data_IF_985455496407
#
_entry.id   IF_985455496407
#
_cell.length_a   1.000
_cell.length_b   1.000
_cell.length_c   1.000
_cell.angle_alpha   90.00
_cell.angle_beta   90.00
_cell.angle_gamma   90.00
#
_symmetry.space_group_name_H-M   'P 1'
#
loop_
_entity.id
_entity.type
_entity.pdbx_description
1 polymer ?
#
# COMPACT_ATOMS: atom_id res chain seq x y z
N UNK A 1 61.40 38.37 44.18
CA UNK A 1 60.26 37.28 44.61
C UNK A 1 59.08 38.24 43.79
N UNK A 2 59.07 37.76 42.66
CA UNK A 2 57.39 38.90 42.20
C UNK A 2 56.44 37.89 41.93
N UNK A 3 55.40 38.09 42.35
CA UNK A 3 54.16 37.50 42.85
C UNK A 3 53.29 38.07 41.34
N UNK A 4 53.25 37.80 40.55
CA UNK A 4 52.43 38.10 39.46
C UNK A 4 50.70 37.84 40.11
N UNK A 5 49.96 38.48 39.76
CA UNK A 5 47.96 38.10 39.97
C UNK A 5 47.48 37.05 38.92
N UNK A 6 46.75 36.23 39.98
CA UNK A 6 45.98 34.94 39.25
C UNK A 6 44.89 35.71 38.36
N UNK A 7 44.68 34.82 37.19
CA UNK A 7 44.07 35.25 36.08
C UNK A 7 42.34 35.22 37.15
N UNK A 8 41.56 35.79 36.76
CA UNK A 8 39.83 36.33 36.93
C UNK A 8 39.14 35.44 36.34
N UNK A 9 38.35 34.72 36.91
CA UNK A 9 37.77 33.70 36.93
C UNK A 9 36.22 33.60 36.63
N UNK A 10 36.09 34.91 35.88
CA UNK A 10 34.30 35.21 35.72
C UNK A 10 34.11 35.95 34.29
N UNK A 11 34.52 35.12 33.66
CA UNK A 11 33.74 34.32 32.54
C UNK A 11 33.32 33.66 32.01
N UNK A 12 31.83 32.90 32.57
CA UNK A 12 31.16 31.76 32.31
C UNK A 12 30.47 32.80 30.95
N UNK A 13 30.18 32.44 29.86
CA UNK A 13 28.89 33.06 28.65
C UNK A 13 28.03 32.35 29.27
N UNK A 14 27.08 33.04 29.71
CA UNK A 14 25.76 33.29 30.06
C UNK A 14 25.02 32.55 28.59
N UNK A 15 25.13 31.08 28.91
CA UNK A 15 24.24 30.64 27.78
C UNK A 15 22.77 30.84 28.01
N UNK A 16 22.18 32.05 26.98
CA UNK A 16 20.97 32.38 26.71
C UNK A 16 20.31 31.10 26.85
N UNK A 17 19.53 30.61 26.97
CA UNK A 17 19.15 29.51 27.07
C UNK A 17 17.63 29.40 25.66
N UNK A 18 17.46 28.50 25.16
CA UNK A 18 16.91 28.61 23.65
C UNK A 18 15.47 28.95 24.16
N UNK A 19 14.55 30.20 22.92
CA UNK A 19 13.72 30.72 23.43
C UNK A 19 12.53 29.48 23.46
N UNK A 20 11.45 29.83 24.47
CA UNK A 20 10.96 28.23 25.39
C UNK A 20 10.05 28.47 24.18
N UNK A 21 10.11 26.90 23.45
CA UNK A 21 8.53 26.69 22.24
C UNK A 21 7.60 27.21 22.55
N UNK A 22 6.62 28.18 21.96
CA UNK A 22 5.49 28.82 22.32
C UNK A 22 4.53 27.78 22.14
N UNK A 23 3.57 27.73 22.43
CA UNK A 23 2.29 26.43 22.75
C UNK A 23 1.78 26.13 21.15
N UNK A 24 1.82 27.23 20.43
CA UNK A 24 2.01 26.71 19.06
C UNK A 24 2.85 25.82 18.10
N UNK A 25 3.78 26.16 18.51
CA UNK A 25 4.89 25.37 18.12
C UNK A 25 4.70 23.56 18.56
N UNK A 26 4.75 23.73 19.81
CA UNK A 26 4.34 22.35 20.33
C UNK A 26 3.20 21.27 20.10
N UNK A 27 2.20 22.16 19.78
CA UNK A 27 1.15 21.16 18.91
C UNK A 27 1.17 21.30 17.53
N UNK A 28 1.91 22.32 16.63
CA UNK A 28 1.98 22.26 15.36
C UNK A 28 3.08 21.20 15.05
N UNK A 29 4.52 21.84 15.67
CA UNK A 29 6.21 21.04 15.34
C UNK A 29 6.44 20.46 16.32
N UNK A 30 7.71 19.36 15.78
CA UNK A 30 8.34 18.54 16.69
C UNK A 30 9.57 18.35 15.75
N UNK A 31 10.43 18.23 16.32
CA UNK A 31 12.00 18.82 16.09
C UNK A 31 12.12 19.45 14.77
N UNK A 32 11.28 21.20 14.77
CA UNK A 32 11.55 22.02 13.92
C UNK A 32 10.49 21.20 12.39
N UNK A 33 9.89 20.01 12.52
CA UNK A 33 9.12 19.46 11.27
C UNK A 33 7.83 19.59 11.88
N UNK A 34 6.30 19.40 10.76
CA UNK A 34 4.76 19.39 10.87
C UNK A 34 5.22 17.65 11.81
N UNK A 35 4.17 17.80 12.58
CA UNK A 35 3.98 16.59 13.21
C UNK A 35 3.11 15.75 12.13
N UNK A 36 3.38 14.27 12.41
CA UNK A 36 2.99 13.45 11.66
C UNK A 36 1.29 13.27 11.20
N UNK A 37 0.30 13.17 12.47
CA UNK A 37 -0.72 13.50 12.05
C UNK A 37 -1.25 15.10 11.21
N UNK A 38 -0.48 16.40 11.34
CA UNK A 38 -1.28 17.14 10.71
C UNK A 38 -0.75 17.16 9.30
N UNK A 39 0.70 16.51 8.76
CA UNK A 39 1.01 16.07 7.54
C UNK A 39 0.01 15.38 6.98
N UNK A 40 -0.69 14.06 7.56
CA UNK A 40 -1.73 13.52 6.78
C UNK A 40 -3.09 14.14 6.61
N UNK A 41 -3.17 15.03 7.75
CA UNK A 41 -4.31 15.96 7.47
C UNK A 41 -4.31 16.91 6.43
N UNK A 42 -3.40 17.19 6.10
CA UNK A 42 -2.65 18.63 4.77
C UNK A 42 -2.77 17.16 3.71
N UNK A 43 -2.33 16.41 3.38
CA UNK A 43 -2.50 15.38 2.82
C UNK A 43 -3.69 14.72 2.24
N UNK A 44 -4.41 14.98 2.97
CA UNK A 44 -5.91 14.13 2.83
C UNK A 44 -6.94 15.71 2.07
N UNK A 45 -6.77 17.02 2.44
CA UNK A 45 -7.18 17.45 2.57
C UNK A 45 -7.05 18.12 0.94
N UNK A 46 -5.50 17.85 0.18
CA UNK A 46 -5.14 18.14 -0.92
C UNK A 46 -5.97 16.77 -1.71
N UNK A 47 -5.88 15.46 -1.13
CA UNK A 47 -6.32 14.72 -1.53
C UNK A 47 -8.29 15.20 -2.32
N UNK A 48 -8.88 15.32 -0.93
CA UNK A 48 -10.50 15.64 -1.09
C UNK A 48 -10.53 17.22 -2.05
N UNK A 49 -9.68 17.96 -2.06
CA UNK A 49 -9.83 18.99 -2.77
C UNK A 49 -9.09 18.74 -4.21
N UNK A 50 -8.33 17.77 -4.36
CA UNK A 50 -8.35 18.06 -5.73
C UNK A 50 -8.53 15.77 -6.32
N UNK A 51 -9.58 15.86 -5.63
CA UNK A 51 -10.55 14.61 -5.70
C UNK A 51 -11.64 15.06 -6.52
N UNK A 52 -12.77 16.24 -5.61
CA UNK A 52 -13.51 16.91 -5.53
C UNK A 52 -13.49 17.40 -6.58
N UNK A 53 -12.56 18.71 -7.08
CA UNK A 53 -12.68 19.39 -8.02
C UNK A 53 -12.08 19.01 -9.42
N UNK A 54 -11.19 18.07 -9.46
CA UNK A 54 -10.54 17.15 -10.76
C UNK A 54 -11.86 16.34 -10.87
N UNK A 55 -12.47 15.66 -10.26
CA UNK A 55 -13.63 15.14 -10.42
C UNK A 55 -15.06 15.47 -11.12
N UNK A 56 -14.75 16.94 -10.79
CA UNK A 56 -16.26 17.81 -10.98
C UNK A 56 -16.03 18.03 -13.03
N UNK A 57 -14.66 18.58 -13.06
CA UNK A 57 -14.05 18.29 -14.22
C UNK A 57 -14.29 17.54 -15.01
N UNK A 58 -13.84 16.30 -14.69
CA UNK A 58 -13.78 14.82 -15.19
C UNK A 58 -15.09 14.35 -15.76
N UNK A 59 -16.10 14.67 -15.30
CA UNK A 59 -17.34 14.62 -15.25
C UNK A 59 -18.33 15.21 -16.65
N UNK A 60 -17.62 16.34 -16.70
CA UNK A 60 -18.17 16.95 -17.76
C UNK A 60 -17.36 15.79 -19.41
N UNK A 61 -16.67 15.67 -19.23
CA UNK A 61 -15.71 14.58 -20.39
C UNK A 61 -16.21 13.36 -20.73
N UNK A 62 -16.29 12.20 -19.12
CA UNK A 62 -16.30 11.03 -18.95
C UNK A 62 -17.74 10.85 -18.41
N UNK A 63 -18.58 10.17 -19.09
CA UNK A 63 -19.49 10.08 -18.83
C UNK A 63 -19.82 7.98 -18.14
N UNK A 64 -20.06 8.01 -16.97
CA UNK A 64 -20.24 6.63 -16.55
C UNK A 64 -21.25 5.52 -17.87
N UNK A 65 -20.68 4.59 -18.41
CA UNK A 65 -21.81 3.90 -19.31
C UNK A 65 -22.74 2.97 -18.34
N UNK A 66 -24.06 3.30 -18.59
CA UNK A 66 -24.87 3.23 -18.38
C UNK A 66 -24.68 1.22 -18.61
N UNK A 67 -24.46 0.07 -17.22
CA UNK A 67 -24.56 -1.22 -17.36
C UNK A 67 -23.48 -2.18 -17.85
N UNK A 68 -22.36 -1.83 -18.20
CA UNK A 68 -21.19 -2.54 -17.81
C UNK A 68 -20.10 -1.48 -17.74
N UNK A 69 -19.05 -2.32 -16.89
CA UNK A 69 -17.22 -1.68 -16.63
C UNK A 69 -17.12 -1.81 -17.99
N UNK A 70 -16.93 -0.40 -18.38
CA UNK A 70 -15.97 -0.43 -19.31
C UNK A 70 -14.59 0.26 -19.50
N UNK A 71 -13.65 -0.83 -19.54
CA UNK A 71 -12.25 -0.79 -19.52
C UNK A 71 -11.66 0.79 -20.07
N UNK A 72 -11.89 1.14 -20.89
CA UNK A 72 -11.83 2.59 -20.92
C UNK A 72 -12.43 3.75 -19.68
N UNK A 73 -13.26 3.23 -19.44
CA UNK A 73 -13.92 4.28 -17.99
C UNK A 73 -12.87 4.03 -16.78
N UNK A 74 -12.69 2.75 -16.22
CA UNK A 74 -11.87 1.97 -15.37
C UNK A 74 -10.59 2.60 -15.56
N UNK A 75 -9.76 2.65 -16.38
CA UNK A 75 -8.81 3.59 -16.72
C UNK A 75 -8.69 4.71 -16.33
N UNK A 76 -9.47 5.45 -16.99
CA UNK A 76 -9.64 7.00 -16.59
C UNK A 76 -9.45 7.17 -15.00
N UNK A 77 -10.93 6.36 -14.31
CA UNK A 77 -10.99 6.32 -13.22
C UNK A 77 -9.55 5.89 -12.57
N UNK A 78 -8.80 5.14 -12.34
CA UNK A 78 -7.69 4.41 -11.83
C UNK A 78 -6.19 5.76 -11.91
N UNK A 79 -6.26 6.01 -13.52
CA UNK A 79 -5.46 7.46 -13.82
C UNK A 79 -5.44 8.87 -13.13
N UNK A 80 -7.17 8.96 -13.09
CA UNK A 80 -7.14 9.98 -12.23
C UNK A 80 -6.85 9.90 -10.77
N UNK A 81 -7.50 8.37 -10.20
CA UNK A 81 -7.08 8.40 -8.66
C UNK A 81 -5.61 8.65 -8.20
N UNK A 82 -4.92 7.83 -9.05
CA UNK A 82 -3.68 7.82 -8.67
C UNK A 82 -2.84 9.43 -9.03
N UNK A 83 -3.07 9.93 -10.00
CA UNK A 83 -2.66 11.52 -10.12
C UNK A 83 -3.10 12.60 -9.23
N UNK A 84 -4.34 12.19 -8.43
CA UNK A 84 -5.01 12.58 -7.43
C UNK A 84 -3.80 12.38 -5.87
N UNK A 85 -3.33 11.17 -5.76
CA UNK A 85 -3.18 11.06 -4.33
C UNK A 85 -1.15 11.06 -4.86
N UNK A 86 -0.74 11.47 -6.03
CA UNK A 86 0.25 11.55 -6.18
C UNK A 86 0.87 13.06 -6.02
N UNK A 87 -0.13 13.96 -6.97
CA UNK A 87 -0.20 14.99 -6.87
C UNK A 87 0.05 15.37 -5.43
N UNK A 88 -1.04 15.19 -4.52
CA UNK A 88 -0.90 15.62 -2.77
C UNK A 88 0.26 15.38 -1.99
N UNK A 89 1.05 14.36 -2.60
CA UNK A 89 2.33 14.03 -1.79
C UNK A 89 3.24 14.69 -2.66
N UNK A 90 3.17 15.24 -4.08
CA UNK A 90 4.15 16.20 -4.37
C UNK A 90 4.57 17.59 -3.32
N UNK A 91 3.01 17.99 -3.54
CA UNK A 91 2.78 19.49 -2.89
C UNK A 91 3.22 19.18 -1.58
N UNK A 92 3.08 18.35 -0.73
CA UNK A 92 3.29 18.23 0.60
C UNK A 92 5.01 18.13 0.55
N UNK A 93 5.33 17.17 -0.28
CA UNK A 93 6.98 17.01 -0.32
C UNK A 93 7.83 18.47 -0.55
N UNK A 94 7.01 19.05 -0.72
CA UNK A 94 7.59 20.59 -1.45
C UNK A 94 7.11 21.53 -0.46
N UNK A 95 6.58 21.10 0.39
CA UNK A 95 5.81 22.30 1.85
C UNK A 95 7.36 20.97 2.97
N UNK A 96 7.62 20.45 2.95
CA UNK A 96 8.52 19.45 3.57
C UNK A 96 10.13 19.60 2.84
N UNK A 97 10.03 20.16 1.90
CA UNK A 97 11.50 20.81 1.38
C UNK A 97 12.19 19.00 1.28
N UNK A 98 11.62 18.14 1.07
CA UNK A 98 12.12 16.96 0.19
C UNK A 98 11.66 16.48 -0.88
N UNK A 99 12.17 15.50 -1.36
CA UNK A 99 11.78 14.52 -2.57
C UNK A 99 10.40 13.91 -3.08
N UNK A 100 9.87 14.13 -3.38
CA UNK A 100 8.49 12.65 -3.53
C UNK A 100 9.33 11.23 -3.32
N UNK A 101 10.37 11.21 -3.98
CA UNK A 101 10.58 9.89 -3.97
C UNK A 101 11.39 9.38 -2.67
N UNK A 102 11.15 9.77 -1.39
CA UNK A 102 11.32 9.65 -0.07
C UNK A 102 10.15 8.39 0.43
N UNK A 103 9.25 8.69 -0.43
CA UNK A 103 7.81 7.99 -0.25
C UNK A 103 7.86 6.73 -0.76
N UNK A 104 9.12 5.89 -1.51
CA UNK A 104 9.22 4.38 -2.14
C UNK A 104 9.12 5.01 -3.33
N UNK A 105 8.54 5.38 -4.34
CA UNK A 105 8.69 5.96 -5.50
C UNK A 105 9.67 6.94 -6.34
N UNK A 106 11.00 6.64 -5.99
CA UNK A 106 12.06 7.53 -6.81
C UNK A 106 11.98 7.59 -8.63
N UNK A 107 11.78 8.36 -9.01
CA UNK A 107 11.81 8.79 -10.37
C UNK A 107 13.30 8.19 -11.04
N UNK A 108 14.21 8.08 -10.30
CA UNK A 108 15.35 7.65 -10.65
C UNK A 108 15.43 6.20 -11.11
N UNK A 109 15.08 5.35 -12.05
CA UNK A 109 15.30 3.63 -11.61
C UNK A 109 13.78 3.74 -11.38
N UNK A 110 12.66 4.05 -11.73
CA UNK A 110 11.54 4.09 -12.66
C UNK A 110 11.47 2.79 -13.49
N UNK A 111 10.94 2.18 -13.35
CA UNK A 111 10.67 0.84 -15.05
C UNK A 111 12.21 -0.30 -15.13
N UNK A 112 13.28 -0.01 -14.12
CA UNK A 112 14.68 -0.18 -13.79
C UNK A 112 14.35 -1.47 -13.39
N UNK A 113 15.63 -2.05 -12.89
CA UNK A 113 15.69 -3.55 -12.36
C UNK A 113 14.34 -4.17 -11.61
N UNK A 114 14.66 -3.26 -10.65
CA UNK A 114 13.54 -3.74 -9.61
C UNK A 114 11.93 -3.81 -9.99
N UNK A 115 11.38 -3.29 -10.68
CA UNK A 115 10.51 -3.22 -11.57
C UNK A 115 10.23 -4.53 -12.51
N UNK A 116 11.58 -4.68 -13.08
CA UNK A 116 11.39 -5.72 -14.01
C UNK A 116 11.61 -7.12 -13.06
N UNK A 117 12.41 -6.83 -12.02
CA UNK A 117 12.33 -8.11 -11.49
C UNK A 117 10.56 -8.42 -10.83
N UNK A 118 10.17 -7.45 -10.06
CA UNK A 118 8.91 -7.35 -9.72
C UNK A 118 8.16 -8.02 -10.92
N UNK A 119 8.10 -7.43 -11.78
CA UNK A 119 7.11 -8.38 -13.36
C UNK A 119 7.48 -9.85 -12.98
N UNK A 120 8.78 -9.82 -13.39
CA UNK A 120 8.90 -11.57 -13.40
C UNK A 120 8.21 -12.17 -12.38
N UNK A 121 8.52 -11.63 -10.87
CA UNK A 121 7.94 -12.36 -9.72
C UNK A 121 6.14 -12.92 -9.56
N UNK A 122 5.31 -11.61 -10.03
CA UNK A 122 4.25 -11.63 -10.05
C UNK A 122 3.60 -12.63 -11.21
N UNK A 123 4.14 -12.74 -12.57
CA UNK A 123 4.16 -13.22 -13.46
C UNK A 123 4.57 -15.15 -13.59
N UNK A 124 5.70 -15.22 -12.56
CA UNK A 124 5.68 -16.63 -12.11
C UNK A 124 4.88 -17.27 -10.67
N UNK A 125 4.42 -16.25 -9.83
CA UNK A 125 3.48 -16.32 -8.91
C UNK A 125 2.35 -16.66 -9.54
N UNK A 126 1.35 -16.05 -10.18
CA UNK A 126 0.59 -16.08 -11.12
C UNK A 126 -0.12 -17.68 -12.08
N UNK A 127 1.21 -17.13 -12.77
CA UNK A 127 1.79 -18.61 -13.19
C UNK A 127 1.79 -20.24 -12.12
N UNK A 128 2.27 -20.44 -11.09
CA UNK A 128 2.46 -21.11 -10.80
C UNK A 128 0.93 -21.03 -9.72
N UNK A 129 0.44 -20.04 -9.12
CA UNK A 129 -0.88 -20.44 -8.78
C UNK A 129 -1.85 -21.25 -9.70
N UNK A 130 -1.81 -20.67 -10.65
CA UNK A 130 -3.10 -21.20 -11.71
C UNK A 130 -2.50 -22.94 -12.53
N UNK A 131 -1.53 -22.88 -12.17
CA UNK A 131 -0.94 -24.09 -12.69
C UNK A 131 -0.86 -24.66 -11.28
N UNK A 132 -1.25 -24.72 -10.15
CA UNK A 132 -0.95 -25.65 -8.93
C UNK A 132 -3.05 -25.99 -9.00
N UNK A 133 -3.94 -24.59 -9.44
CA UNK A 133 -5.11 -24.77 -9.52
C UNK A 133 -5.38 -25.87 -10.81
N UNK A 134 -4.50 -25.82 -12.16
CA UNK A 134 -4.94 -27.12 -12.85
C UNK A 134 -4.82 -28.11 -13.25
N UNK A 135 -3.38 -28.20 -11.91
CA UNK A 135 -2.69 -29.75 -11.80
C UNK A 135 -3.85 -30.47 -10.62
N UNK A 136 -4.75 -29.68 -10.38
CA UNK A 136 -5.55 -30.38 -9.05
C UNK A 136 -6.86 -30.34 -9.96
N UNK A 137 -7.36 -30.04 -11.27
CA UNK A 137 -8.50 -30.23 -12.45
C UNK A 137 -9.68 -29.01 -11.83
N UNK A 138 -8.81 -27.73 -11.37
CA UNK A 138 -9.48 -26.96 -11.27
C UNK A 138 -9.73 -25.43 -11.43
N UNK A 139 -8.85 -25.84 -12.75
CA UNK A 139 -8.97 -25.01 -14.44
C UNK A 139 -8.17 -25.33 -15.33
N UNK A 140 -9.47 -24.99 -16.73
CA UNK A 140 -9.51 -25.31 -18.09
C UNK A 140 -8.88 -24.18 -19.00
N UNK A 141 -8.31 -23.99 -20.01
CA UNK A 141 -7.74 -22.76 -20.96
C UNK A 141 -8.72 -22.68 -21.81
N UNK A 142 -9.71 -23.57 -22.58
CA UNK A 142 -10.86 -23.75 -23.16
C UNK A 142 -10.24 -23.03 -24.38
N UNK A 143 -9.04 -22.62 -25.05
CA UNK A 143 -8.87 -22.47 -26.51
C UNK A 143 -8.85 -20.73 -26.39
N UNK A 144 -8.18 -20.06 -27.24
CA UNK A 144 -8.11 -18.62 -27.48
C UNK A 144 -9.57 -17.47 -27.48
N UNK A 145 -9.68 -16.93 -27.07
CA UNK A 145 -10.86 -15.78 -27.17
C UNK A 145 -10.50 -14.46 -28.45
N UNK A 146 -9.14 -14.03 -28.24
CA UNK A 146 -8.81 -13.06 -29.24
C UNK A 146 -7.99 -13.25 -29.37
N UNK A 147 -7.54 -12.85 -31.38
CA UNK A 147 -6.85 -13.30 -32.46
C UNK A 147 -6.33 -12.02 -32.62
N UNK A 148 -4.87 -12.17 -33.41
CA UNK A 148 -4.63 -11.60 -34.09
C UNK A 148 -4.28 -9.88 -33.43
N UNK A 149 -4.61 -8.75 -34.05
CA UNK A 149 -4.14 -7.63 -33.58
C UNK A 149 -4.79 -7.32 -32.61
N UNK A 150 -6.14 -8.04 -32.19
CA UNK A 150 -6.60 -8.17 -31.07
C UNK A 150 -6.35 -8.67 -29.76
N UNK A 151 -5.12 -9.47 -29.79
CA UNK A 151 -4.20 -9.76 -29.09
C UNK A 151 -3.27 -9.07 -28.24
N UNK A 152 -2.87 -8.29 -29.54
CA UNK A 152 -1.67 -7.26 -28.92
C UNK A 152 -2.75 -5.72 -28.39
N UNK A 153 -3.63 -5.27 -28.93
CA UNK A 153 -4.61 -4.14 -28.25
C UNK A 153 -4.92 -4.67 -26.72
N UNK A 154 -5.59 -6.07 -26.70
CA UNK A 154 -6.31 -5.85 -25.18
C UNK A 154 -4.80 -6.39 -24.61
N UNK A 155 -4.08 -7.14 -24.81
CA UNK A 155 -2.69 -7.45 -23.94
C UNK A 155 -1.77 -5.88 -23.65
N UNK A 156 -2.23 -5.25 -23.94
CA UNK A 156 -1.31 -3.88 -24.18
C UNK A 156 -2.51 -2.69 -23.16
N UNK A 157 -3.74 -3.14 -23.42
CA UNK A 157 -4.65 -2.01 -22.37
C UNK A 157 -4.07 -2.63 -20.76
N UNK A 158 -4.38 -3.98 -20.76
CA UNK A 158 -4.40 -4.56 -19.61
C UNK A 158 -3.23 -4.37 -18.54
N UNK A 159 -2.46 -4.93 -19.03
CA UNK A 159 -0.65 -4.79 -18.69
C UNK A 159 -0.43 -2.95 -18.68
N UNK A 160 -1.19 -1.78 -19.74
CA UNK A 160 -1.14 -0.10 -18.68
C UNK A 160 -1.89 -0.31 -17.83
N UNK A 161 -3.26 -0.79 -17.48
CA UNK A 161 -4.72 -0.82 -16.50
C UNK A 161 -3.31 -1.30 -15.58
N UNK A 162 -3.43 -2.65 -15.40
CA UNK A 162 -2.76 -3.28 -13.54
C UNK A 162 -1.18 -2.05 -13.35
N UNK A 163 -0.65 -1.71 -14.68
CA UNK A 163 0.51 -0.56 -13.98
C UNK A 163 0.13 0.07 -13.15
N UNK A 164 -1.29 0.89 -13.53
CA UNK A 164 -2.20 2.28 -12.62
C UNK A 164 -2.31 1.73 -11.90
N UNK A 165 -3.09 0.65 -11.83
CA UNK A 165 -3.72 0.14 -10.27
C UNK A 165 -2.31 0.03 -9.64
N UNK A 166 -1.56 -0.73 -9.67
CA UNK A 166 -0.43 -1.06 -9.09
C UNK A 166 0.31 -0.15 -8.63
N UNK A 167 0.09 1.32 -9.51
CA UNK A 167 1.00 2.63 -9.04
C UNK A 167 -0.16 3.23 -8.03
N UNK A 168 -1.14 3.01 -8.45
CA UNK A 168 -2.35 3.86 -6.98
C UNK A 168 -2.33 2.60 -6.00
N UNK A 169 -3.00 1.55 -5.71
CA UNK A 169 -2.77 0.95 -5.01
C UNK A 169 -1.31 0.79 -3.89
N UNK A 170 -0.36 0.41 -4.51
CA UNK A 170 0.83 0.62 -3.56
C UNK A 170 1.73 1.98 -2.75
N UNK A 171 1.14 2.84 -3.88
CA UNK A 171 1.32 4.59 -3.38
C UNK A 171 0.70 4.87 -2.46
N UNK A 172 -0.33 4.79 -2.46
CA UNK A 172 -1.70 4.93 -1.32
C UNK A 172 -1.38 4.38 0.16
N UNK A 173 -0.98 2.96 -0.37
CA UNK A 173 -0.63 1.84 0.96
C UNK A 173 0.30 2.01 1.42
N UNK A 174 1.57 1.70 0.65
CA UNK A 174 2.79 1.56 1.21
C UNK A 174 3.41 2.96 1.05
N UNK A 175 3.01 3.90 0.48
CA UNK A 175 3.57 5.39 -0.14
C UNK A 175 3.59 6.24 1.21
N UNK A 176 3.13 7.27 0.54
CA UNK A 176 3.04 8.35 1.57
C UNK A 176 2.22 8.18 2.91
N UNK A 177 1.20 7.63 2.59
CA UNK A 177 0.65 7.23 4.43
C UNK A 177 1.12 6.26 5.16
N UNK A 178 2.09 4.92 4.51
CA UNK A 178 2.44 4.11 5.10
C UNK A 178 4.35 4.92 6.13
N UNK A 179 5.06 5.90 5.14
CA UNK A 179 5.78 6.68 5.30
C UNK A 179 5.50 7.74 6.58
N UNK A 180 4.33 8.31 6.53
CA UNK A 180 4.10 9.34 7.69
C UNK A 180 3.34 8.94 8.60
N UNK A 181 2.59 7.69 8.46
CA UNK A 181 2.15 6.79 9.64
C UNK A 181 3.13 6.17 10.59
N UNK A 182 4.56 5.83 10.37
CA UNK A 182 5.00 5.04 11.02
C UNK A 182 5.80 6.69 11.93
N UNK A 183 5.67 7.37 11.64
CA UNK A 183 6.41 8.91 12.60
C UNK A 183 5.27 8.98 13.42
N UNK A 184 4.00 8.78 13.25
CA UNK A 184 3.10 9.28 13.85
C UNK A 184 3.22 8.32 15.67
N UNK A 185 3.03 9.26 16.73
CA UNK A 185 2.70 8.94 17.70
C UNK A 185 1.41 7.83 17.86
N UNK A 186 1.55 6.94 19.05
CA UNK A 186 0.47 5.74 19.47
C UNK A 186 -0.72 6.11 19.65
N UNK A 187 -0.83 7.62 20.42
CA UNK A 187 -2.11 7.34 20.96
C UNK A 187 -2.96 8.05 19.23
N UNK A 188 -2.60 9.20 18.86
CA UNK A 188 -3.08 9.80 17.49
C UNK A 188 -3.28 8.16 16.30
N UNK A 189 -2.39 7.60 16.22
CA UNK A 189 -2.27 6.65 14.99
C UNK A 189 -3.95 5.61 15.70
N UNK A 190 -3.85 5.62 16.92
CA UNK A 190 -4.79 4.35 17.52
C UNK A 190 -6.42 5.00 17.43
N UNK A 191 -6.09 6.39 17.66
CA UNK A 191 -7.67 7.35 17.62
C UNK A 191 -8.07 7.33 15.90
N UNK A 192 -7.12 7.24 15.43
CA UNK A 192 -7.34 7.34 13.72
C UNK A 192 -7.62 6.43 12.84
N UNK A 193 -7.39 5.65 13.09
CA UNK A 193 -7.39 3.88 13.40
C UNK A 193 -8.82 3.64 13.56
N UNK A 194 -9.22 3.48 15.15
CA UNK A 194 -10.59 3.55 15.91
C UNK A 194 -11.30 4.12 15.23
N UNK A 195 -11.27 5.22 14.36
CA UNK A 195 -12.64 6.20 13.61
C UNK A 195 -12.14 5.54 12.54
N UNK A 196 -11.31 5.18 11.50
CA UNK A 196 -11.74 4.48 10.24
C UNK A 196 -12.13 3.55 10.32
N UNK A 197 -11.92 2.87 11.39
CA UNK A 197 -12.52 1.45 11.33
C UNK A 197 -13.95 1.67 11.99
N UNK A 198 -14.41 2.18 12.50
CA UNK A 198 -15.45 2.95 12.94
C UNK A 198 -16.35 3.03 11.91
N UNK A 199 -16.26 4.15 11.02
CA UNK A 199 -17.10 4.74 9.81
C UNK A 199 -16.70 3.34 8.79
N UNK A 200 -16.29 2.54 8.55
CA UNK A 200 -16.18 1.58 7.47
C UNK A 200 -17.23 0.43 8.40
N UNK A 201 -17.18 -0.23 9.53
CA UNK A 201 -18.09 -0.69 10.33
C UNK A 201 -19.57 -0.15 9.96
N UNK A 202 -19.81 1.33 10.07
CA UNK A 202 -21.13 1.41 10.14
C UNK A 202 -21.64 2.12 8.48
N UNK A 203 -21.03 1.98 7.58
CA UNK A 203 -21.02 1.94 5.99
C UNK A 203 -21.66 0.44 6.10
N UNK A 204 -21.45 -0.59 6.62
CA UNK A 204 -21.62 -2.14 6.55
C UNK A 204 -21.95 -2.69 7.17
N UNK A 205 -23.38 -2.37 7.39
CA UNK A 205 -24.30 -3.31 8.49
C UNK A 205 -24.46 -4.88 8.53
N UNK A 206 -23.25 -5.48 8.83
CA UNK A 206 -23.15 -6.64 8.64
C UNK A 206 -22.50 -7.62 9.78
N UNK A 207 -20.99 -7.54 9.78
CA UNK A 207 -20.54 -8.59 10.42
C UNK A 207 -19.11 -8.43 11.14
N UNK A 208 -18.86 -7.25 11.99
CA UNK A 208 -18.24 -6.40 12.25
C UNK A 208 -17.48 -6.79 13.40
N UNK A 209 -18.17 -7.23 14.70
CA UNK A 209 -17.56 -7.43 16.06
C UNK A 209 -16.14 -8.16 16.16
N UNK A 210 -16.24 -9.62 15.33
CA UNK A 210 -15.14 -9.80 15.53
C UNK A 210 -13.28 -9.43 14.82
N UNK A 211 -13.83 -8.12 13.98
CA UNK A 211 -12.94 -7.86 13.40
C UNK A 211 -12.52 -6.23 14.57
N UNK A 212 -13.89 -5.61 15.17
CA UNK A 212 -13.27 -4.79 16.08
C UNK A 212 -12.97 -5.35 17.23
N UNK A 213 -13.25 -6.50 17.74
CA UNK A 213 -12.57 -6.84 19.24
C UNK A 213 -10.60 -7.42 18.34
N UNK A 214 -10.67 -7.39 17.32
CA UNK A 214 -9.17 -7.89 16.69
C UNK A 214 -8.33 -6.09 16.48
N UNK A 215 -8.85 -5.59 15.97
CA UNK A 215 -8.55 -4.24 15.89
C UNK A 215 -7.83 -4.08 17.69
N UNK A 216 -9.03 -3.63 18.55
CA UNK A 216 -8.57 -3.18 20.14
C UNK A 216 -7.63 -3.93 20.64
N UNK A 217 -7.74 -5.54 20.31
CA UNK A 217 -6.98 -6.44 21.00
C UNK A 217 -5.09 -5.92 20.39
N UNK A 218 -5.50 -5.97 19.01
CA UNK A 218 -4.09 -5.45 18.07
C UNK A 218 -3.76 -4.09 18.90
N UNK A 219 -4.00 -2.91 19.12
CA UNK A 219 -4.00 -1.92 19.63
C UNK A 219 -3.70 -1.68 20.99
N UNK A 220 -3.93 -2.90 21.89
CA UNK A 220 -3.87 -2.92 23.11
C UNK A 220 -2.39 -3.83 23.42
N UNK A 221 -2.38 -5.21 22.68
CA UNK A 221 -1.51 -5.50 22.52
C UNK A 221 0.15 -4.60 22.12
N UNK A 222 0.01 -3.85 21.27
CA UNK A 222 1.14 -3.33 20.74
C UNK A 222 1.45 -1.95 21.41
N UNK A 223 0.22 -1.43 22.12
CA UNK A 223 0.62 -0.39 22.88
C UNK A 223 1.14 -0.47 24.10
N UNK A 224 0.51 -2.31 25.03
CA UNK A 224 1.44 -2.59 25.60
C UNK A 224 2.97 -3.31 25.32
N UNK A 225 3.52 -3.66 24.42
CA UNK A 225 4.38 -3.72 23.55
C UNK A 225 5.15 -2.66 23.46
N UNK A 226 4.78 -1.52 23.14
CA UNK A 226 5.69 -0.41 22.57
C UNK A 226 5.59 0.63 23.75
N UNK A 227 5.09 0.34 24.76
CA UNK A 227 5.29 1.33 26.49
C UNK A 227 6.00 0.91 26.84
N UNK A 228 6.22 -0.83 27.19
CA UNK A 228 7.11 -1.57 27.50
C UNK A 228 9.01 -1.40 26.84
N UNK A 229 8.92 -1.64 25.39
CA UNK A 229 10.09 -1.23 25.01
C UNK A 229 10.92 -0.35 24.70
N UNK A 230 10.37 1.29 25.18
CA UNK A 230 10.72 2.78 25.13
C UNK A 230 10.86 3.26 26.21
N UNK A 231 11.87 3.16 26.36
CA UNK A 231 11.95 4.40 27.97
C UNK A 231 12.32 5.88 27.01
N UNK A 232 10.72 6.29 27.44
CA UNK A 232 10.85 8.15 27.26
C UNK A 232 10.57 8.80 26.02
N UNK A 233 11.58 8.35 24.99
CA UNK A 233 11.32 9.16 23.35
C UNK A 233 10.95 8.23 22.42
N UNK A 234 9.46 7.56 22.29
CA UNK A 234 9.20 6.66 21.00
C UNK A 234 9.44 7.85 19.86
N UNK A 235 9.77 8.01 18.59
CA UNK A 235 9.69 8.85 17.70
C UNK A 235 8.42 8.60 16.80
N UNK A 236 7.93 7.43 16.62
CA UNK A 236 6.76 6.97 16.16
C UNK A 236 5.93 5.98 16.71
N UNK A 237 5.19 5.43 15.55
CA UNK A 237 4.84 3.61 15.67
C UNK A 237 5.87 2.61 15.22
N UNK A 238 6.13 3.58 14.14
CA UNK A 238 7.63 2.65 13.31
C UNK A 238 6.91 1.86 12.30
N UNK A 239 7.63 1.46 11.35
CA UNK A 239 7.39 0.85 10.19
C UNK A 239 6.39 -0.24 10.82
N UNK A 240 6.69 -1.69 10.82
CA UNK A 240 5.94 -2.63 11.03
C UNK A 240 4.85 -2.46 12.18
N UNK A 241 5.07 -1.70 12.46
CA UNK A 241 2.56 -0.74 13.22
C UNK A 241 2.52 -0.33 12.16
N UNK A 242 2.54 0.11 11.17
CA UNK A 242 2.22 1.03 10.19
C UNK A 242 1.65 0.22 9.05
N UNK A 243 3.10 -0.80 8.54
CA UNK A 243 2.67 -2.06 7.83
C UNK A 243 1.34 -2.90 8.09
N UNK A 244 1.33 -2.89 9.13
CA UNK A 244 0.11 -4.49 9.90
C UNK A 244 -1.06 -3.56 9.68
N UNK A 245 -1.41 -2.39 10.12
CA UNK A 245 -2.74 -1.74 10.11
C UNK A 245 -3.42 -1.11 8.63
N UNK A 246 -2.11 -1.43 7.70
CA UNK A 246 -2.65 -0.57 6.46
C UNK A 246 -2.45 -2.23 5.37
N UNK A 247 -2.02 -2.95 6.20
CA UNK A 247 -2.57 -4.19 5.19
C UNK A 247 -3.96 -4.68 5.84
N UNK A 248 -4.44 -4.47 6.87
CA UNK A 248 -5.50 -4.82 7.74
C UNK A 248 -6.53 -3.85 7.06
N UNK A 249 -5.90 -2.57 6.63
CA UNK A 249 -7.37 -1.58 5.99
C UNK A 249 -6.96 -2.03 4.46
N UNK A 250 -6.46 -2.20 4.30
CA UNK A 250 -6.24 -2.61 2.78
C UNK A 250 -7.20 -4.25 2.29
N UNK A 251 -7.04 -5.41 3.41
CA UNK A 251 -7.93 -6.56 3.52
C UNK A 251 -9.20 -6.09 3.29
N UNK A 252 -9.62 -5.07 4.30
CA UNK A 252 -10.77 -4.30 4.66
C UNK A 252 -11.79 -3.74 3.32
N UNK A 253 -11.11 -3.09 2.80
CA UNK A 253 -11.76 -2.53 1.19
C UNK A 253 -11.97 -3.64 0.45
N UNK A 254 -10.92 -4.37 0.35
CA UNK A 254 -11.67 -5.73 -0.33
C UNK A 254 -12.87 -6.62 -0.11
N UNK A 255 -13.44 -6.43 1.12
CA UNK A 255 -14.65 -7.45 1.33
C UNK A 255 -15.49 -6.47 0.47
N UNK A 256 -15.23 -5.67 0.16
CA UNK A 256 -16.42 -5.00 -0.71
C UNK A 256 -16.44 -5.46 -2.38
N UNK A 257 -15.81 -6.13 -2.52
CA UNK A 257 -15.64 -6.45 -3.78
C UNK A 257 -16.95 -7.78 -4.02
N UNK A 258 -16.82 -7.83 -5.36
CA UNK A 258 -18.36 -8.92 -5.74
C UNK A 258 -17.21 -10.40 -5.09
N UNK A 259 -18.21 -11.28 -4.39
CA UNK A 259 -17.73 -12.29 -4.08
C UNK A 259 -17.05 -12.09 -3.10
N UNK A 260 -16.09 -11.84 -2.43
CA UNK A 260 -15.11 -11.80 -1.60
C UNK A 260 -15.72 -12.22 0.23
N UNK A 261 -14.77 -12.30 0.59
CA UNK A 261 -15.32 -12.79 1.73
C UNK A 261 -13.75 -13.21 2.73
N UNK A 262 -14.04 -13.45 3.84
CA UNK A 262 -12.97 -13.15 4.88
C UNK A 262 -11.69 -13.59 4.65
N UNK A 263 -11.88 -15.10 4.17
CA UNK A 263 -10.57 -16.08 3.71
C UNK A 263 -10.05 -14.98 2.44
N UNK A 264 -10.77 -14.90 1.35
CA UNK A 264 -9.78 -14.08 0.24
C UNK A 264 -9.26 -12.19 1.00
N UNK A 265 -9.70 -11.74 2.10
CA UNK A 265 -9.94 -10.66 2.33
C UNK A 265 -8.25 -10.80 3.20
N UNK A 266 -7.99 -12.13 3.78
CA UNK A 266 -7.07 -12.52 4.66
C UNK A 266 -5.43 -12.80 3.58
N UNK A 267 -6.02 -13.00 2.66
CA UNK A 267 -5.33 -13.25 1.56
C UNK A 267 -4.36 -11.83 1.36
N UNK A 268 -5.12 -10.83 1.21
CA UNK A 268 -5.49 -9.81 0.66
C UNK A 268 -4.00 -8.77 1.99
N UNK A 269 -4.95 -9.15 2.84
CA UNK A 269 -3.67 -9.17 4.37
C UNK A 269 -2.24 -9.12 4.31
N UNK A 270 -2.68 -10.59 3.76
CA UNK A 270 -0.80 -11.74 3.77
C UNK A 270 -0.23 -10.60 2.84
N UNK A 271 -0.68 -10.44 1.58
CA UNK A 271 0.05 -10.08 0.53
C UNK A 271 0.23 -8.71 0.46
N UNK A 272 -0.33 -7.50 1.55
CA UNK A 272 -0.05 -6.65 1.70
C UNK A 272 0.78 -6.43 2.38
N UNK A 273 1.18 -7.64 3.52
CA UNK A 273 2.26 -7.41 4.52
C UNK A 273 3.99 -7.87 4.13
N UNK A 274 3.87 -8.65 2.75
CA UNK A 274 4.70 -9.62 2.05
C UNK A 274 5.24 -8.12 1.19
N UNK A 275 4.20 -7.46 0.66
CA UNK A 275 5.23 -6.20 -0.03
C UNK A 275 5.36 -4.89 0.65
N UNK A 276 5.07 -4.92 2.32
CA UNK A 276 5.38 -4.40 3.00
C UNK A 276 7.07 -4.83 3.41
N UNK A 277 7.00 -5.65 3.57
CA UNK A 277 8.13 -6.45 3.62
C UNK A 277 9.24 -6.34 2.34
N UNK A 278 8.93 -6.56 1.43
CA UNK A 278 10.00 -6.50 -0.03
C UNK A 278 9.74 -4.64 0.19
N UNK A 279 9.13 -3.66 0.42
CA UNK A 279 9.46 -2.24 0.18
C UNK A 279 10.86 -2.12 1.29
N UNK A 280 10.32 -2.87 2.72
CA UNK A 280 11.22 -2.74 3.91
C UNK A 280 13.03 -3.21 3.49
N UNK A 281 12.55 -4.40 2.28
CA UNK A 281 14.22 -5.19 1.67
C UNK A 281 14.83 -3.95 0.82
N UNK A 282 14.12 -3.06 0.34
CA UNK A 282 14.66 -2.44 -1.33
C UNK A 282 14.46 -1.28 -1.14
N UNK A 283 14.05 -0.71 -0.16
CA UNK A 283 13.47 0.65 -0.04
C UNK A 283 12.93 2.05 -0.87
N UNK A 284 12.36 0.78 -2.22
CA UNK A 284 11.60 0.84 -3.15
C UNK A 284 10.27 0.59 -3.32
N UNK A 285 9.09 1.05 -4.39
CA UNK A 285 8.19 0.49 -4.70
C UNK A 285 7.91 -0.18 -5.84
N UNK A 286 9.10 0.07 -6.49
CA UNK A 286 8.89 -0.13 -8.30
C UNK A 286 9.01 -1.99 -8.16
N UNK A 287 9.76 -2.84 -7.03
CA UNK A 287 9.89 -3.95 -7.36
C UNK A 287 8.01 -4.35 -7.23
N UNK A 288 7.31 -3.92 -5.83
CA UNK A 288 6.04 -4.36 -5.44
C UNK A 288 4.86 -3.71 -6.71
N UNK A 289 5.13 -2.75 -7.15
CA UNK A 289 4.45 -1.91 -8.59
C UNK A 289 4.33 -3.19 -9.81
N UNK A 290 5.64 -3.78 -9.79
CA UNK A 290 6.22 -4.34 -10.86
C UNK A 290 5.28 -6.04 -10.62
N UNK A 291 5.54 -6.56 -9.42
CA UNK A 291 4.82 -7.21 -8.75
C UNK A 291 2.94 -7.32 -8.88
N UNK A 292 2.62 -6.60 -8.05
CA UNK A 292 1.23 -6.33 -8.30
C UNK A 292 0.94 -6.07 -9.38
N UNK A 293 1.14 -5.41 -10.70
CA UNK A 293 0.16 -5.43 -11.76
C UNK A 293 0.32 -6.62 -12.55
N UNK A 294 2.23 -7.29 -12.79
CA UNK A 294 1.97 -8.51 -13.38
C UNK A 294 1.04 -9.81 -13.11
N UNK A 295 1.05 -9.51 -12.03
CA UNK A 295 0.26 -10.78 -11.19
C UNK A 295 -1.54 -10.51 -11.56
N UNK A 296 -2.07 -9.41 -10.98
CA UNK A 296 -3.20 -9.14 -11.82
C UNK A 296 -3.74 -9.11 -13.78
N UNK A 297 -2.50 -8.66 -14.20
CA UNK A 297 -2.15 -8.72 -15.67
C UNK A 297 -2.63 -10.51 -16.07
N UNK A 298 -1.91 -11.01 -15.14
CA UNK A 298 -1.51 -12.51 -15.19
C UNK A 298 -3.10 -13.10 -15.21
N UNK A 299 -3.61 -13.15 -14.22
CA UNK A 299 -5.43 -13.18 -13.47
C UNK A 299 -5.85 -12.93 -14.61
N UNK A 300 -5.82 -11.37 -15.37
CA UNK A 300 -7.15 -10.87 -16.31
C UNK A 300 -6.91 -11.25 -17.67
N UNK A 301 -5.60 -11.19 -17.95
CA UNK A 301 -5.32 -11.44 -19.49
C UNK A 301 -5.21 -12.82 -20.12
N UNK A 302 -4.37 -13.03 -19.48
CA UNK A 302 -3.30 -14.34 -19.22
C UNK A 302 -3.98 -15.58 -19.22
N UNK A 303 -4.60 -15.71 -17.82
CA UNK A 303 -5.13 -16.73 -17.48
C UNK A 303 -6.57 -16.57 -17.54
N UNK A 304 -7.34 -15.53 -17.65
CA UNK A 304 -8.59 -15.41 -18.27
C UNK A 304 -9.53 -15.63 -16.94
N UNK A 305 -9.14 -15.62 -16.00
CA UNK A 305 -10.17 -15.70 -14.59
C UNK A 305 -10.65 -14.53 -13.71
N UNK A 306 -11.16 -14.49 -13.03
CA UNK A 306 -11.81 -13.01 -12.28
C UNK A 306 -11.09 -12.66 -11.10
N UNK A 307 -10.47 -11.23 -11.16
CA UNK A 307 -9.35 -10.74 -10.51
C UNK A 307 -10.33 -9.82 -9.68
N UNK A 308 -10.10 -10.56 -8.28
CA UNK A 308 -10.69 -9.60 -6.95
C UNK A 308 -12.33 -9.53 -7.34
N UNK A 309 -12.82 -10.63 -7.78
CA UNK A 309 -14.24 -10.46 -8.08
C UNK A 309 -14.78 -10.48 -9.71
N UNK A 310 -14.11 -9.79 -10.11
CA UNK A 310 -13.97 -9.42 -11.41
C UNK A 310 -13.89 -9.82 -12.49
N UNK A 311 -14.86 -9.96 -13.35
CA UNK A 311 -14.58 -10.78 -15.00
C UNK A 311 -14.52 -9.77 -15.82
N UNK A 312 -13.27 -9.44 -16.31
CA UNK A 312 -13.24 -8.36 -17.44
C UNK A 312 -13.41 -9.04 -19.19
N UNK A 313 -13.82 -8.28 -19.96
CA UNK A 313 -13.61 -8.28 -21.11
C UNK A 313 -12.27 -8.15 -22.10
N UNK A 314 -12.42 -9.39 -23.01
CA UNK A 314 -11.10 -9.16 -23.71
C UNK A 314 -9.75 -9.37 -23.20
N UNK A 315 -10.27 -11.06 -22.10
CA UNK A 315 -9.36 -12.08 -21.74
C UNK A 315 -8.52 -12.70 -23.18
N UNK A 316 -7.38 -13.56 -22.79
CA UNK A 316 -6.50 -14.44 -23.82
C UNK A 316 -7.75 -15.69 -24.66
N UNK A 317 -8.14 -16.14 -23.46
CA UNK A 317 -8.97 -17.29 -23.68
C UNK A 317 -10.26 -17.54 -23.11
N UNK A 318 -10.71 -18.71 -23.66
CA UNK A 318 -12.53 -19.10 -23.00
C UNK A 318 -11.80 -19.72 -21.57
N UNK A 319 -11.54 -19.13 -20.48
CA UNK A 319 -10.68 -20.73 -19.15
C UNK A 319 -12.12 -20.29 -18.63
N UNK A 320 -12.10 -21.64 -17.97
CA UNK A 320 -13.37 -21.55 -16.72
C UNK A 320 -12.54 -22.34 -15.34
N UNK A 321 -13.01 -21.63 -14.96
CA UNK A 321 -12.59 -22.57 -13.07
C UNK A 321 -13.71 -23.80 -12.76
N UNK A 322 -13.38 -24.59 -12.31
CA UNK A 322 -14.39 -25.67 -11.74
C UNK A 322 -13.81 -26.64 -10.24
N UNK A 323 -14.48 -26.77 -9.65
CA UNK A 323 -14.80 -27.63 -8.56
C UNK A 323 -15.02 -26.77 -7.04
N UNK A 324 -14.33 -27.01 -5.86
CA UNK A 324 -14.46 -26.61 -4.85
C UNK A 324 -14.16 -24.95 -4.79
N UNK A 325 -14.95 -23.83 -3.51
CA UNK A 325 -14.19 -22.90 -3.55
C UNK A 325 -12.51 -22.52 -2.86
N UNK A 326 -12.50 -23.76 -1.95
CA UNK A 326 -11.51 -23.79 -1.30
C UNK A 326 -9.93 -23.75 -2.29
N UNK A 327 -10.38 -24.43 -3.82
CA UNK A 327 -9.33 -24.94 -4.69
C UNK A 327 -9.13 -23.67 -5.80
N UNK A 328 -10.36 -23.11 -5.97
CA UNK A 328 -10.37 -22.01 -6.71
C UNK A 328 -10.77 -20.62 -6.36
N UNK A 329 -10.78 -20.59 -5.46
CA UNK A 329 -10.81 -19.11 -4.84
C UNK A 329 -12.52 -18.68 -5.45
N UNK A 330 -13.44 -19.25 -6.13
CA UNK A 330 -14.73 -19.41 -6.41
C UNK A 330 -14.98 -18.16 -7.29
N UNK A 331 -15.58 -17.11 -7.14
CA UNK A 331 -16.25 -16.24 -7.66
C UNK A 331 -15.44 -15.09 -7.24
N UNK A 332 -14.45 -14.51 -6.54
CA UNK A 332 -13.03 -14.18 -6.73
C UNK A 332 -12.50 -14.01 -7.53
N UNK A 333 -11.80 -15.48 -7.98
CA UNK A 333 -10.16 -15.56 -8.78
C UNK A 333 -9.54 -16.76 -7.83
N UNK A 334 -8.67 -17.27 -7.91
CA UNK A 334 -7.74 -17.39 -7.58
C UNK A 334 -6.65 -17.35 -6.60
N UNK A 335 -6.77 -16.08 -6.09
CA UNK A 335 -6.39 -15.12 -5.20
C UNK A 335 -6.87 -15.48 -3.71
N UNK A 336 -8.55 -16.04 -4.08
CA UNK A 336 -9.41 -16.86 -3.27
C UNK A 336 -9.02 -18.37 -2.71
N UNK A 337 -7.97 -18.75 -3.23
CA UNK A 337 -7.38 -20.04 -2.82
C UNK A 337 -6.69 -20.78 -2.07
N UNK A 338 -6.60 -21.67 -1.79
CA UNK A 338 -5.87 -22.43 -0.35
C UNK A 338 -4.50 -22.33 -1.43
N UNK A 339 -3.73 -22.03 -2.27
CA UNK A 339 -2.83 -22.20 -3.16
C UNK A 339 -2.11 -20.94 -3.03
N UNK A 340 -2.84 -19.72 -2.77
CA UNK A 340 -2.84 -18.36 -3.13
C UNK A 340 -1.78 -17.99 -1.79
N UNK A 341 -1.83 -18.84 -0.53
CA UNK A 341 -1.46 -18.92 0.40
C UNK A 341 -0.18 -19.42 0.63
N UNK A 342 0.22 -20.54 -0.02
CA UNK A 342 1.12 -21.55 -0.20
C UNK A 342 2.25 -20.63 -1.30
N UNK A 343 1.65 -20.07 -2.55
CA UNK A 343 2.38 -19.66 -3.31
C UNK A 343 3.23 -17.82 -2.46
N UNK A 344 2.34 -17.50 -2.25
CA UNK A 344 2.50 -15.89 -0.87
C UNK A 344 3.75 -16.29 0.31
N UNK A 345 3.62 -17.55 0.75
CA UNK A 345 4.66 -17.99 1.69
C UNK A 345 5.74 -18.19 1.11
N UNK A 346 6.44 -19.05 0.22
CA UNK A 346 7.37 -19.38 -1.10
C UNK A 346 8.20 -17.87 -1.26
N UNK A 347 7.09 -16.99 -1.78
CA UNK A 347 7.46 -15.80 -2.28
C UNK A 347 8.63 -14.98 -1.50
N UNK A 348 7.80 -14.96 0.41
CA UNK A 348 8.05 -14.18 1.33
C UNK A 348 9.34 -14.72 1.66
N UNK A 349 9.48 -16.20 1.41
CA UNK A 349 11.32 -17.13 1.53
C UNK A 349 11.71 -16.20 0.76
N UNK A 350 11.53 -16.27 -0.61
CA UNK A 350 12.53 -15.54 -1.90
C UNK A 350 12.67 -14.73 -1.80
N UNK A 351 11.85 -13.68 -1.19
CA UNK A 351 12.01 -12.28 -0.60
C UNK A 351 12.98 -11.92 0.17
N UNK A 352 12.79 -12.74 1.19
CA UNK A 352 13.94 -13.01 2.25
C UNK A 352 15.44 -13.22 1.96
N UNK A 353 15.31 -14.18 0.64
CA UNK A 353 16.85 -15.10 0.30
C UNK A 353 17.09 -13.95 -0.64
N UNK A 354 16.75 -13.40 -1.82
CA UNK A 354 17.10 -12.46 -3.00
C UNK A 354 17.02 -11.25 -2.21
N UNK A 355 16.32 -10.69 -0.97
CA UNK A 355 16.79 -9.28 -1.24
C UNK A 355 17.44 -9.40 0.42
N UNK A 356 18.29 -9.20 0.53
CA UNK A 356 18.98 -9.08 1.69
C UNK A 356 18.61 -7.76 2.74
N UNK A 357 18.87 -7.93 3.95
CA UNK A 357 18.15 -6.76 4.50
C UNK A 357 19.81 -5.85 4.32
N UNK A 358 18.82 -4.07 3.95
CA UNK A 358 19.60 -3.33 4.23
C UNK A 358 20.85 -3.02 5.28
N UNK A 359 21.92 -2.81 5.08
CA UNK A 359 22.71 -2.55 6.62
C UNK A 359 22.00 -0.91 6.73
N UNK A 360 20.95 -0.96 7.91
CA UNK A 360 20.50 0.31 8.31
C UNK A 360 21.39 1.12 8.86
N UNK A 361 21.50 2.52 8.35
CA UNK A 361 22.24 3.26 8.56
C UNK A 361 21.87 3.53 10.43
N UNK A 362 22.57 3.92 11.30
CA UNK A 362 22.58 3.98 12.49
C UNK A 362 21.92 5.75 12.60
N UNK A 363 21.88 6.70 11.68
CA UNK A 363 21.01 7.75 11.86
C UNK A 363 19.88 7.70 11.09
N UNK A 364 18.95 5.97 11.27
CA UNK A 364 17.47 6.04 10.86
C UNK A 364 16.81 4.95 11.68
N UNK A 365 17.56 4.87 13.09
CA UNK A 365 17.04 4.47 14.22
C UNK A 365 16.56 4.97 15.31
#
# INVERSE_FOLDING_TARGET
MDTGPSPDSSTIPHLIPPPSEGLPSKIFLRDGKLRAGWRLLIYAAFVAGLGFGGGLVLRQFVRPSHGAFSPGYLFIQEAFSFSVIFAAAVIVAQIEHQSVGVYGLPIRGAFGKLFCQGWLIGLVEVSALVGLIAAFGGYSFGGLAVHGGELLRWGMLWAVFFLIVGLFEEFLFRGYIQFTLADMGFWPAAILFSALFWRLHMSNRGDGIGFWLAAIWFSLLFGRVHLNSQGGDAKGIGFWPAAILLSLLFGRVHLDNPGEGWVGALGVVAIGLIFAFALRRTGNLWLVVGWHASFDFGETFLYSVPNSGIVFSGHLSNASLHGAKWLTGGTVGPEGSVFSFLTMGILAVAIHLLFPARKTDPAQK
#
